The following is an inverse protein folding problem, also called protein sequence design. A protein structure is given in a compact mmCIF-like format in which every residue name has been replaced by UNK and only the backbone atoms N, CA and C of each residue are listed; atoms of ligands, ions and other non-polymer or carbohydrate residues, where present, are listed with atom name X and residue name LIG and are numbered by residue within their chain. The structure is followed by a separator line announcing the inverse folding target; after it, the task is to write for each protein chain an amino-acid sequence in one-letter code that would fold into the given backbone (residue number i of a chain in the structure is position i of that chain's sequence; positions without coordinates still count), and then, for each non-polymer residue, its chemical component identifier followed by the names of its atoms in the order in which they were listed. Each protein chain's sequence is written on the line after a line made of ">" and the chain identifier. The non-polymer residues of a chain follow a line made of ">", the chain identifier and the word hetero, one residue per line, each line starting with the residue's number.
data_IF_312434964846
#
_entry.id   IF_312434964846
#
_cell.length_a   1.000
_cell.length_b   1.000
_cell.length_c   1.000
_cell.angle_alpha   90.00
_cell.angle_beta   90.00
_cell.angle_gamma   90.00
#
_symmetry.space_group_name_H-M   'P 1'
#
loop_
_entity.id
_entity.type
_entity.pdbx_description
1 polymer ?
#
# COMPACT_ATOMS: atom_id res chain seq x y z
N UNK A 1 -20.23 -5.76 -1.31
CA UNK A 1 -19.15 -6.36 -1.93
C UNK A 1 -17.78 -6.69 -0.37
N UNK A 2 -18.24 -8.36 -0.17
CA UNK A 2 -17.93 -9.24 0.57
C UNK A 2 -16.27 -9.30 0.43
N UNK A 3 -15.65 -9.04 1.61
CA UNK A 3 -14.38 -8.77 2.00
C UNK A 3 -13.58 -10.24 1.87
N UNK A 4 -13.91 -11.18 1.29
CA UNK A 4 -13.93 -12.85 1.10
C UNK A 4 -12.59 -13.19 -0.26
N UNK A 5 -13.33 -11.51 -0.90
CA UNK A 5 -12.77 -11.74 -2.72
C UNK A 5 -11.93 -11.46 -2.68
N UNK A 6 -10.94 -10.63 -1.68
CA UNK A 6 -9.59 -9.82 -2.10
C UNK A 6 -8.48 -10.80 -1.41
N UNK A 7 -8.69 -11.50 -1.00
CA UNK A 7 -7.40 -12.52 -0.51
C UNK A 7 -7.37 -13.78 -1.04
N UNK A 8 -8.78 -14.47 -1.96
CA UNK A 8 -7.91 -15.62 -3.41
C UNK A 8 -7.44 -15.01 -4.15
N UNK A 9 -7.18 -13.76 -4.48
CA UNK A 9 -6.64 -13.05 -5.95
C UNK A 9 -5.17 -12.63 -5.70
N UNK A 10 -4.53 -12.71 -4.59
CA UNK A 10 -3.40 -12.26 -3.60
C UNK A 10 -2.30 -14.16 -5.02
N UNK A 11 -2.89 -14.84 -4.37
CA UNK A 11 -2.39 -16.20 -4.98
C UNK A 11 -2.03 -16.46 -6.54
N UNK A 12 -2.49 -15.43 -7.32
CA UNK A 12 -2.59 -15.40 -8.73
C UNK A 12 -1.87 -14.55 -9.72
N UNK A 13 -1.11 -14.02 -8.97
CA UNK A 13 -0.59 -12.12 -9.51
C UNK A 13 1.03 -13.18 -9.84
N UNK A 14 1.05 -13.04 -11.09
CA UNK A 14 2.70 -13.64 -11.54
C UNK A 14 3.87 -12.61 -12.43
N UNK A 15 3.04 -11.26 -12.37
CA UNK A 15 3.23 -10.19 -13.19
C UNK A 15 3.51 -8.85 -12.54
N UNK A 16 4.48 -8.24 -12.40
CA UNK A 16 4.72 -6.59 -11.89
C UNK A 16 3.28 -6.09 -11.83
N UNK A 17 3.33 -5.88 -13.39
CA UNK A 17 2.34 -5.02 -14.13
C UNK A 17 1.13 -5.75 -13.36
N UNK A 18 0.62 -6.77 -13.28
CA UNK A 18 -0.47 -7.10 -12.70
C UNK A 18 -0.56 -6.50 -11.22
N UNK A 19 0.99 -6.65 -10.41
CA UNK A 19 0.42 -6.40 -9.17
C UNK A 19 0.07 -5.15 -8.92
N UNK A 20 1.12 -4.24 -9.98
CA UNK A 20 0.39 -3.06 -9.69
C UNK A 20 -0.72 -2.70 -9.97
N UNK A 21 -1.45 -3.40 -10.70
CA UNK A 21 -2.66 -3.08 -11.29
C UNK A 21 -3.75 -3.61 -10.14
N UNK A 22 -3.78 -4.01 -9.66
CA UNK A 22 -4.38 -4.93 -8.42
C UNK A 22 -4.49 -3.58 -6.85
N UNK A 23 -3.10 -3.22 -6.73
CA UNK A 23 -2.79 -2.16 -5.95
C UNK A 23 -3.98 -0.61 -6.73
N UNK A 24 -3.56 -0.56 -7.95
CA UNK A 24 -4.72 0.74 -8.19
C UNK A 24 -6.02 0.63 -8.15
N UNK A 25 -5.98 -0.93 -8.62
CA UNK A 25 -7.77 -1.23 -8.87
C UNK A 25 -8.26 -0.72 -6.95
N UNK A 26 -7.55 -1.09 -5.82
CA UNK A 26 -7.95 -1.00 -4.16
C UNK A 26 -7.98 0.33 -3.75
N UNK A 27 -6.89 1.03 -4.25
CA UNK A 27 -6.74 2.51 -4.20
C UNK A 27 -7.70 3.36 -4.36
N UNK A 28 -8.36 3.10 -5.77
CA UNK A 28 -9.32 4.04 -6.77
C UNK A 28 -10.44 3.38 -5.71
N UNK A 29 -10.84 2.15 -5.07
CA UNK A 29 -11.99 1.96 -4.86
C UNK A 29 -12.04 2.36 -3.03
N UNK A 30 -10.26 2.09 -2.48
CA UNK A 30 -10.67 3.08 -1.33
C UNK A 30 -10.97 4.59 -1.45
N UNK A 31 -10.23 5.75 -2.41
CA UNK A 31 -11.02 6.57 -2.78
C UNK A 31 -12.51 7.11 -2.83
N UNK A 32 -13.28 6.05 -3.33
CA UNK A 32 -14.44 6.28 -3.35
C UNK A 32 -14.71 6.10 -2.38
N UNK A 33 -14.70 5.04 -1.28
CA UNK A 33 -15.25 5.18 0.00
C UNK A 33 -14.89 5.90 1.08
N UNK A 34 -13.71 6.42 1.28
CA UNK A 34 -13.42 7.81 1.46
C UNK A 34 -14.10 8.77 1.42
N UNK A 35 -14.80 9.09 -0.09
CA UNK A 35 -15.55 10.42 -0.36
C UNK A 35 -16.82 9.73 0.01
N UNK A 36 -17.11 8.70 0.22
CA UNK A 36 -18.91 8.54 0.62
C UNK A 36 -18.74 8.68 1.97
N UNK A 37 -18.02 8.26 3.00
CA UNK A 37 -17.65 8.47 4.08
C UNK A 37 -17.28 9.67 4.86
N UNK A 38 -16.90 10.90 4.04
CA UNK A 38 -16.38 12.43 4.08
C UNK A 38 -16.79 12.76 3.61
N UNK A 39 -18.37 13.00 2.85
CA UNK A 39 -18.93 13.68 2.25
C UNK A 39 -19.13 14.96 2.49
N UNK A 40 -19.19 15.92 1.96
CA UNK A 40 -19.22 17.28 2.19
C UNK A 40 -18.00 17.94 2.81
N UNK A 41 -17.18 17.38 3.77
CA UNK A 41 -16.52 17.84 4.06
C UNK A 41 -14.83 17.62 3.95
N UNK A 42 -14.02 18.49 2.80
CA UNK A 42 -12.98 18.10 1.87
C UNK A 42 -11.73 18.54 2.68
N UNK A 43 -11.62 18.96 4.23
CA UNK A 43 -10.25 18.67 4.85
C UNK A 43 -10.57 17.38 5.82
N UNK A 44 -10.93 16.65 6.07
CA UNK A 44 -11.26 15.41 6.74
C UNK A 44 -11.02 14.36 5.58
N UNK A 45 -11.75 14.83 4.13
CA UNK A 45 -11.22 13.80 3.07
C UNK A 45 -9.67 13.39 2.77
N UNK A 46 -9.09 15.34 2.40
CA UNK A 46 -8.02 15.44 2.67
C UNK A 46 -6.71 14.10 3.28
N UNK A 47 -7.29 14.67 5.15
CA UNK A 47 -6.63 13.65 6.01
C UNK A 47 -6.73 12.38 5.69
N UNK A 48 -7.86 11.69 5.76
CA UNK A 48 -8.08 10.28 5.47
C UNK A 48 -7.51 9.40 4.46
N UNK A 49 -7.55 10.27 3.31
CA UNK A 49 -6.89 10.20 2.05
C UNK A 49 -5.05 10.07 2.39
N UNK A 50 -4.69 10.99 3.15
CA UNK A 50 -3.03 10.88 3.56
C UNK A 50 -2.84 9.53 4.50
N UNK A 51 -4.22 9.06 4.89
CA UNK A 51 -3.76 8.05 6.62
C UNK A 51 -4.00 6.65 5.34
N UNK A 52 -5.17 6.82 4.99
CA UNK A 52 -4.85 5.67 4.18
C UNK A 52 -3.65 5.53 2.82
N UNK A 53 -3.32 6.45 2.08
CA UNK A 53 -1.97 6.13 1.66
C UNK A 53 -0.98 5.90 1.94
N UNK A 54 -0.51 6.17 3.34
CA UNK A 54 0.64 5.86 4.25
C UNK A 54 0.16 4.59 4.85
N UNK A 55 -0.72 3.75 5.13
CA UNK A 55 -1.56 2.19 5.86
C UNK A 55 -0.75 1.42 4.15
N UNK A 56 -1.50 1.89 3.23
CA UNK A 56 -1.16 1.37 1.57
C UNK A 56 0.54 1.04 1.88
N UNK A 57 1.37 2.35 1.99
CA UNK A 57 2.71 2.04 2.37
C UNK A 57 3.80 1.12 3.30
N UNK A 58 2.71 1.26 4.59
CA UNK A 58 3.34 0.19 5.62
C UNK A 58 2.73 -1.37 4.82
N UNK A 59 1.96 -1.66 4.75
CA UNK A 59 1.12 -2.87 3.87
C UNK A 59 1.97 -3.08 3.07
N UNK A 60 2.49 -2.48 1.89
CA UNK A 60 3.27 -3.16 1.03
C UNK A 60 5.06 -3.20 1.20
N UNK A 61 5.21 -2.01 2.54
CA UNK A 61 6.71 -2.28 2.87
C UNK A 61 7.49 -3.42 3.77
N UNK A 62 5.80 -3.95 4.53
CA UNK A 62 5.80 -4.90 5.61
C UNK A 62 6.00 -4.16 6.98
N UNK A 63 5.66 -3.09 6.80
CA UNK A 63 6.28 -2.09 8.14
C UNK A 63 4.77 -2.14 9.21
N UNK A 64 3.42 -2.66 8.96
CA UNK A 64 2.42 -2.46 9.16
C UNK A 64 2.90 -3.10 10.43
N UNK A 65 1.87 -2.09 11.63
CA UNK A 65 2.01 -2.53 13.41
C UNK A 65 0.32 -3.08 13.58
N UNK A 66 -0.39 -3.62 12.60
CA UNK A 66 -1.36 -4.05 12.94
C UNK A 66 -1.25 -6.18 13.46
N UNK A 67 -1.46 -6.47 14.44
CA UNK A 67 -1.02 -7.69 14.81
C UNK A 67 -2.59 -8.30 15.04
N UNK A 68 -3.18 -9.44 14.13
CA UNK A 68 -3.45 -10.38 14.66
C UNK A 68 -4.24 -11.34 13.67
N UNK A 69 -4.12 -12.61 14.08
CA UNK A 69 -3.97 -13.95 13.18
C UNK A 69 -4.76 -13.63 11.45
N UNK A 70 -5.43 -12.52 11.28
CA UNK A 70 -6.24 -11.86 9.83
C UNK A 70 -4.68 -11.43 9.21
N UNK A 71 -4.25 -10.66 10.11
CA UNK A 71 -3.18 -9.80 9.21
C UNK A 71 -1.63 -10.36 9.38
N UNK A 72 -1.78 -10.76 9.94
CA UNK A 72 -0.47 -11.98 9.86
C UNK A 72 -0.67 -12.83 9.34
N UNK A 73 -1.68 -13.33 8.38
CA UNK A 73 -1.58 -14.41 7.00
C UNK A 73 -2.10 -13.33 5.77
N UNK A 74 -2.25 -11.85 6.09
CA UNK A 74 -2.20 -10.74 5.26
C UNK A 74 -0.75 -10.43 4.80
N UNK A 75 0.39 -10.73 5.42
CA UNK A 75 1.60 -10.16 5.73
C UNK A 75 2.38 -11.61 4.72
N UNK A 76 2.09 -12.72 5.44
CA UNK A 76 2.59 -13.87 5.13
C UNK A 76 2.49 -14.12 3.45
N UNK A 77 1.10 -13.68 3.61
CA UNK A 77 0.71 -13.97 1.73
C UNK A 77 1.54 -12.53 0.66
N UNK A 78 1.67 -11.55 1.20
CA UNK A 78 2.78 -10.55 0.84
C UNK A 78 3.99 -10.93 0.03
N UNK A 79 4.62 -11.39 1.41
CA UNK A 79 5.99 -12.26 1.13
C UNK A 79 5.73 -13.07 0.45
N UNK A 80 5.25 -14.11 0.35
CA UNK A 80 5.34 -15.14 -0.26
C UNK A 80 5.26 -14.65 -2.06
N UNK A 81 3.98 -13.82 -1.90
CA UNK A 81 3.82 -12.88 -3.33
C UNK A 81 4.86 -12.53 -4.14
N UNK A 82 5.60 -11.04 -2.93
CA UNK A 82 6.95 -10.67 -3.59
C UNK A 82 7.85 -11.58 -3.67
N UNK A 83 8.53 -12.64 -2.93
CA UNK A 83 9.40 -13.50 -3.56
C UNK A 83 8.89 -14.03 -4.67
N UNK A 84 7.56 -14.40 -4.70
CA UNK A 84 7.40 -15.14 -6.40
C UNK A 84 7.79 -14.38 -7.78
N UNK A 85 6.74 -12.79 -7.30
CA UNK A 85 6.96 -12.03 -8.54
C UNK A 85 8.60 -11.75 -8.75
N UNK A 86 8.89 -11.37 -7.77
CA UNK A 86 10.68 -10.83 -7.76
C UNK A 86 11.44 -12.07 -7.50
N UNK A 87 11.37 -13.27 -7.59
CA UNK A 87 12.12 -14.47 -7.62
C UNK A 87 13.37 -14.74 -8.49
N UNK A 88 13.45 -14.32 -9.56
CA UNK A 88 14.72 -13.74 -10.46
C UNK A 88 15.74 -13.05 -10.25
N UNK A 89 15.01 -11.87 -9.73
CA UNK A 89 15.99 -10.41 -9.07
C UNK A 89 16.61 -11.28 -7.94
N UNK A 90 16.04 -11.86 -7.17
CA UNK A 90 16.53 -12.55 -6.04
C UNK A 90 17.46 -12.85 -5.86
N UNK A 91 16.89 -14.42 -7.31
CA UNK A 91 17.93 -15.37 -7.77
C UNK A 91 19.49 -14.45 -8.22
N UNK A 92 19.49 -13.54 -8.92
CA UNK A 92 20.67 -12.72 -9.47
C UNK A 92 21.02 -12.04 -8.47
N UNK A 93 20.08 -11.00 -7.28
CA UNK A 93 21.29 -10.11 -6.18
C UNK A 93 21.93 -11.39 -4.90
N UNK A 94 21.29 -12.67 -4.90
CA UNK A 94 22.02 -13.65 -4.21
C UNK A 94 23.45 -13.77 -4.44
N UNK A 95 23.36 -14.60 -6.32
CA UNK A 95 24.86 -14.60 -6.52
C UNK A 95 25.86 -13.43 -6.79
N UNK A 96 25.03 -11.87 -6.70
CA UNK A 96 26.05 -11.09 -6.96
C UNK A 96 26.49 -10.72 -5.69
N UNK A 97 26.31 -11.06 -4.75
CA UNK A 97 26.13 -10.09 -3.55
C UNK A 97 26.96 -11.07 -2.55
N UNK A 98 26.81 -12.78 -2.41
CA UNK A 98 27.50 -13.43 -1.54
C UNK A 98 26.72 -13.58 -0.71
N UNK A 99 25.30 -13.05 -0.58
CA UNK A 99 24.71 -12.77 1.03
C UNK A 99 23.56 -13.68 0.99
N UNK A 100 23.61 -14.83 1.93
CA UNK A 100 22.15 -15.22 2.52
C UNK A 100 21.51 -14.83 3.58
N UNK A 101 20.92 -13.50 2.98
CA UNK A 101 19.78 -12.31 3.64
C UNK A 101 18.79 -12.20 2.79
N UNK A 102 17.90 -13.25 2.60
CA UNK A 102 17.06 -13.63 2.10
C UNK A 102 15.86 -12.86 2.81
N UNK A 103 15.66 -12.55 4.33
CA UNK A 103 14.86 -11.61 4.79
C UNK A 103 15.18 -9.95 4.52
N UNK A 104 16.50 -9.25 4.84
CA UNK A 104 16.61 -7.91 4.51
C UNK A 104 16.40 -7.47 3.02
N UNK A 105 16.56 -8.60 2.22
CA UNK A 105 16.75 -8.39 0.68
C UNK A 105 14.84 -7.79 0.67
N UNK A 106 14.26 -8.76 0.86
CA UNK A 106 12.54 -8.96 0.57
C UNK A 106 12.36 -7.25 1.65
N UNK A 107 12.50 -6.80 2.57
CA UNK A 107 12.18 -6.18 2.87
C UNK A 107 12.37 -4.71 1.95
N UNK A 108 14.06 -4.83 1.68
CA UNK A 108 14.56 -3.25 0.80
C UNK A 108 13.62 -3.31 -0.68
N UNK A 109 13.28 -4.52 -1.11
CA UNK A 109 13.04 -4.80 -2.49
C UNK A 109 11.50 -3.83 -2.20
N UNK A 110 10.32 -4.22 -1.70
CA UNK A 110 9.26 -3.59 -1.01
C UNK A 110 9.44 -2.45 -0.64
N UNK A 111 10.60 -2.17 -0.03
CA UNK A 111 10.66 -0.58 -0.53
C UNK A 111 11.07 -0.12 -1.59
N UNK A 112 12.23 -0.51 -2.31
CA UNK A 112 12.25 -0.23 -3.58
C UNK A 112 10.72 -0.18 -4.58
N UNK A 113 10.12 -1.33 -4.66
CA UNK A 113 8.90 -0.80 -5.26
C UNK A 113 7.74 0.21 -4.58
N UNK A 114 7.72 0.09 -3.39
CA UNK A 114 6.65 0.90 -3.25
C UNK A 114 7.12 2.68 -3.64
N UNK A 115 8.70 3.26 -3.36
CA UNK A 115 9.10 4.01 -4.04
C UNK A 115 8.89 4.32 -5.27
N UNK A 116 8.97 3.28 -6.26
CA UNK A 116 8.57 3.39 -7.45
C UNK A 116 7.08 3.61 -7.59
N UNK A 117 6.27 3.22 -7.11
CA UNK A 117 4.89 2.63 -7.93
C UNK A 117 3.77 3.37 -6.70
N UNK A 118 4.26 4.38 -5.94
CA UNK A 118 3.85 5.03 -5.00
C UNK A 118 2.87 6.25 -5.53
N UNK A 119 3.22 6.99 -6.39
CA UNK A 119 2.66 7.94 -7.52
C UNK A 119 1.28 7.48 -8.09
N UNK A 120 1.26 6.09 -8.54
CA UNK A 120 0.19 5.63 -9.43
C UNK A 120 -0.48 5.32 -8.59
N UNK A 121 -0.61 4.68 -7.40
CA UNK A 121 -1.25 4.55 -6.41
C UNK A 121 -1.97 5.81 -5.39
N UNK A 122 -1.51 6.56 -5.07
CA UNK A 122 -2.11 8.21 -4.73
C UNK A 122 -2.70 8.68 -6.41
N UNK A 123 -2.16 8.26 -6.82
CA UNK A 123 -2.72 8.86 -8.42
C UNK A 123 -4.70 8.29 -8.48
N UNK A 124 -4.62 6.68 -8.16
CA UNK A 124 -5.38 6.34 -8.40
C UNK A 124 -6.79 6.05 -6.84
N UNK A 125 -6.32 6.14 -6.15
CA UNK A 125 -6.27 7.01 -4.48
C UNK A 125 -7.55 8.20 -5.19
N UNK A 126 -6.18 9.63 -4.97
CA UNK A 126 -6.82 10.67 -5.53
C UNK A 126 -8.56 10.32 -6.54
N UNK A 127 -7.79 10.01 -7.59
CA UNK A 127 -9.29 9.75 -8.23
C UNK A 127 -10.08 9.18 -7.96
N UNK A 128 -9.80 8.01 -7.83
CA UNK A 128 -11.24 7.85 -6.41
C UNK A 128 -12.01 8.50 -5.66
N UNK A 129 -11.36 9.32 -5.56
CA UNK A 129 -12.52 10.47 -4.59
C UNK A 129 -12.89 11.91 -4.72
N UNK A 130 -12.31 12.15 -6.24
CA UNK A 130 -12.33 13.32 -6.76
C UNK A 130 -12.57 13.09 -8.19
N UNK A 131 -12.62 12.07 -8.81
CA UNK A 131 -12.79 12.09 -10.55
C UNK A 131 -11.73 13.38 -11.13
N UNK A 132 -10.84 13.29 -10.66
CA UNK A 132 -9.81 14.24 -11.73
C UNK A 132 -8.60 13.69 -11.64
N UNK A 133 -8.34 13.76 -13.47
CA UNK A 133 -6.98 12.97 -13.53
C UNK A 133 -6.23 13.87 -13.90
N UNK A 134 -5.98 15.36 -13.99
CA UNK A 134 -4.96 16.17 -14.56
C UNK A 134 -4.64 17.55 -13.57
N UNK A 135 -5.15 17.66 -12.30
CA UNK A 135 -5.04 18.50 -11.17
C UNK A 135 -5.64 17.58 -9.78
N UNK A 136 -4.35 17.33 -9.34
CA UNK A 136 -3.94 16.90 -7.82
C UNK A 136 -5.05 17.92 -7.02
N UNK A 137 -6.29 17.93 -6.86
CA UNK A 137 -6.92 18.73 -5.67
C UNK A 137 -5.50 18.32 -4.36
N UNK A 138 -4.96 17.36 -4.12
CA UNK A 138 -4.74 17.50 -3.08
C UNK A 138 -2.64 16.95 -3.20
N UNK A 139 -1.88 17.62 -2.93
CA UNK A 139 -0.76 17.44 -3.17
C UNK A 139 0.08 15.80 -2.41
N UNK A 140 0.65 15.27 -3.33
CA UNK A 140 1.11 13.69 -2.91
C UNK A 140 1.71 13.75 -1.26
N UNK A 141 0.96 13.27 0.17
CA UNK A 141 1.48 13.31 0.94
C UNK A 141 2.89 12.92 1.14
N UNK A 142 3.31 13.00 1.66
CA UNK A 142 4.68 12.57 2.48
C UNK A 142 4.23 11.80 3.63
N UNK A 143 3.40 11.50 3.84
CA UNK A 143 2.76 10.42 5.47
C UNK A 143 3.53 8.96 5.16
N UNK A 144 3.36 8.56 4.02
CA UNK A 144 4.27 7.06 4.46
C UNK A 144 5.81 7.05 4.90
N UNK A 145 6.44 7.94 4.99
CA UNK A 145 7.69 8.05 6.03
C UNK A 145 7.69 8.33 7.43
N UNK A 146 6.07 8.78 7.75
CA UNK A 146 5.93 9.04 9.51
C UNK A 146 5.88 7.82 9.71
N UNK A 147 6.36 6.86 10.91
CA UNK A 147 5.67 5.93 11.72
C UNK A 147 4.62 5.91 11.82
N UNK A 148 4.13 4.27 11.50
CA UNK A 148 2.25 4.40 11.68
C UNK A 148 1.71 4.51 13.08
N UNK A 149 2.43 4.21 13.65
CA UNK A 149 2.13 5.05 15.64
C UNK A 149 1.87 5.86 15.56
N UNK A 150 3.18 6.94 15.27
CA UNK A 150 3.12 8.65 15.45
C UNK A 150 1.66 9.08 14.73
N UNK A 151 1.27 8.29 13.11
CA UNK A 151 0.15 8.70 12.69
C UNK A 151 -1.02 8.03 13.38
N UNK A 152 -1.32 6.96 13.97
CA UNK A 152 -2.39 6.71 15.00
C UNK A 152 -2.65 7.61 15.84
N UNK A 153 -2.00 7.73 16.61
CA UNK A 153 -1.51 8.96 17.73
C UNK A 153 -2.41 10.19 16.77
N UNK A 154 -1.90 10.94 16.12
CA UNK A 154 -2.61 12.36 15.22
C UNK A 154 -3.60 11.67 15.13
N UNK A 155 -4.23 10.75 14.19
CA UNK A 155 -5.85 10.47 13.81
C UNK A 155 -6.36 10.29 15.15
N UNK A 156 -6.14 9.51 15.77
CA UNK A 156 -6.99 9.31 17.63
C UNK A 156 -7.24 11.37 17.92
N UNK A 157 -5.91 12.30 18.34
CA UNK A 157 -6.38 13.44 18.99
C UNK A 157 -7.43 14.12 17.46
N UNK A 158 -7.34 13.96 16.37
CA UNK A 158 -8.39 14.58 15.70
C UNK A 158 -9.92 14.14 15.23
N UNK A 159 -9.69 12.63 16.24
CA UNK A 159 -10.86 12.06 16.13
C UNK A 159 -11.42 11.93 17.67
N UNK A 160 -10.90 12.31 18.57
CA UNK A 160 -11.56 12.13 19.92
C UNK A 160 -10.58 13.66 20.92
#
# INVERSE_FOLDING_TARGET
>A
MDGRSCASDINKISDKNKLLNEWIIAAKLEGKKLKYQHNGDTNKLKKALGYSYADYGDLIKGTSIWGNTNTENVETNLQNLFKTIFQNHIKENTKTSGSNKDGNDLKLLREAWWNTNKKYIWGALHYGATEQINRPVFEQPNTDYIPQFLRFAQEWIEHF
#
